data_IF_994416445529
#
_entry.id   IF_994416445529
#
_cell.length_a   1.000
_cell.length_b   1.000
_cell.length_c   1.000
_cell.angle_alpha   90.00
_cell.angle_beta   90.00
_cell.angle_gamma   90.00
#
_symmetry.space_group_name_H-M   'P 1'
#
loop_
_entity.id
_entity.type
_entity.pdbx_description
1 polymer ?
#
# COMPACT_ATOMS: atom_id res chain seq x y z
N UNK A 1 -10.88 -8.19 -9.57
CA UNK A 1 -9.78 -7.40 -9.22
C UNK A 1 -8.44 -8.58 -8.97
N UNK A 2 -8.72 -10.10 -8.77
CA UNK A 2 -7.67 -10.62 -8.58
C UNK A 2 -7.26 -11.17 -10.08
N UNK A 3 -7.69 -11.14 -11.25
CA UNK A 3 -7.58 -11.85 -12.68
C UNK A 3 -6.58 -10.09 -13.07
N UNK A 4 -6.59 -9.01 -12.40
CA UNK A 4 -6.10 -8.02 -13.14
C UNK A 4 -4.55 -8.44 -12.35
N UNK A 5 -4.62 -8.59 -10.96
CA UNK A 5 -3.44 -8.51 -10.18
C UNK A 5 -2.57 -9.57 -10.79
N UNK A 6 -2.64 -11.04 -11.31
CA UNK A 6 -2.05 -12.07 -11.59
C UNK A 6 -1.88 -11.65 -13.17
N UNK A 7 -2.63 -10.72 -13.84
CA UNK A 7 -1.88 -10.37 -15.10
C UNK A 7 -1.03 -9.24 -15.17
N UNK A 8 -0.88 -8.33 -14.19
CA UNK A 8 0.34 -7.72 -13.98
C UNK A 8 1.53 -8.20 -13.10
N UNK A 9 0.98 -9.44 -12.62
CA UNK A 9 2.10 -10.18 -12.06
C UNK A 9 2.99 -10.84 -12.93
N UNK A 10 1.88 -10.92 -14.29
CA UNK A 10 3.22 -11.65 -15.31
C UNK A 10 3.81 -11.20 -16.40
N UNK A 11 4.11 -9.89 -16.42
CA UNK A 11 4.61 -8.83 -17.51
C UNK A 11 4.24 -7.36 -17.01
N UNK A 12 4.25 -7.10 -15.76
CA UNK A 12 3.75 -5.67 -15.03
C UNK A 12 2.63 -4.59 -16.04
N UNK A 13 2.23 -3.78 -15.32
CA UNK A 13 1.30 -3.06 -15.72
C UNK A 13 1.30 -2.72 -17.51
N UNK A 14 2.14 -2.39 -17.90
CA UNK A 14 2.33 -2.29 -19.28
C UNK A 14 1.62 -3.00 -20.14
N UNK A 15 2.20 -4.42 -20.12
CA UNK A 15 1.30 -5.77 -20.56
C UNK A 15 0.33 -6.60 -19.98
N UNK A 16 -0.58 -5.41 -19.42
CA UNK A 16 -2.07 -5.79 -18.59
C UNK A 16 -2.75 -5.11 -19.85
N UNK A 17 -3.25 -5.90 -20.36
CA UNK A 17 -4.74 -5.55 -21.26
C UNK A 17 -6.10 -5.45 -20.85
N UNK A 18 -6.68 -4.70 -20.42
CA UNK A 18 -8.18 -4.76 -20.20
C UNK A 18 -9.06 -5.75 -20.67
N UNK A 19 -8.98 -6.58 -21.79
CA UNK A 19 -9.39 -6.85 -22.65
C UNK A 19 -9.17 -8.53 -22.20
N UNK A 20 -7.73 -8.55 -21.55
CA UNK A 20 -7.55 -9.72 -20.88
C UNK A 20 -8.13 -10.16 -19.96
N UNK A 21 -8.23 -9.01 -19.21
CA UNK A 21 -8.45 -8.98 -17.41
C UNK A 21 -10.23 -9.43 -17.68
N UNK A 22 -11.08 -8.66 -18.50
CA UNK A 22 -12.29 -8.56 -18.84
C UNK A 22 -12.76 -10.38 -18.88
N UNK A 23 -11.36 -11.04 -19.95
CA UNK A 23 -11.97 -12.20 -20.42
C UNK A 23 -11.50 -13.69 -19.14
N UNK A 24 -10.68 -13.14 -18.50
CA UNK A 24 -10.16 -13.91 -17.45
C UNK A 24 -11.09 -13.86 -16.28
N UNK A 25 -11.77 -12.77 -16.11
CA UNK A 25 -12.58 -12.79 -15.03
C UNK A 25 -14.64 -12.60 -15.63
N UNK A 26 -14.22 -13.58 -16.31
CA UNK A 26 -15.40 -14.18 -16.90
C UNK A 26 -16.48 -12.82 -17.42
N UNK A 27 -15.93 -11.25 -17.22
CA UNK A 27 -17.40 -10.14 -17.66
C UNK A 27 -17.12 -9.50 -19.03
N UNK A 28 -18.18 -9.09 -19.37
CA UNK A 28 -17.51 -8.13 -20.69
C UNK A 28 -17.16 -7.01 -20.38
N UNK A 29 -16.02 -6.55 -21.64
CA UNK A 29 -15.39 -5.06 -21.79
C UNK A 29 -15.85 -4.41 -20.97
N UNK A 30 -17.07 -3.85 -21.50
CA UNK A 30 -17.87 -2.61 -20.96
C UNK A 30 -18.15 -2.56 -19.91
N UNK A 31 -18.78 -3.26 -19.42
CA UNK A 31 -18.83 -4.16 -17.67
C UNK A 31 -17.56 -3.59 -17.26
N UNK A 32 -16.16 -4.26 -17.60
CA UNK A 32 -15.30 -3.64 -16.60
C UNK A 32 -14.87 -2.17 -16.24
N UNK A 33 -14.98 -1.56 -17.69
CA UNK A 33 -14.65 -0.30 -18.44
C UNK A 33 -15.58 0.68 -17.55
N UNK A 34 -16.93 0.29 -16.99
CA UNK A 34 -17.68 1.26 -16.03
C UNK A 34 -17.50 1.05 -15.00
N UNK A 35 -17.04 0.17 -13.78
CA UNK A 35 -16.20 0.11 -12.79
C UNK A 35 -14.66 0.64 -12.91
N UNK A 36 -14.45 0.37 -14.05
CA UNK A 36 -12.82 0.79 -13.70
C UNK A 36 -12.43 1.48 -14.92
N UNK A 37 -12.91 2.67 -15.15
CA UNK A 37 -12.23 3.51 -16.38
C UNK A 37 -11.05 3.26 -17.68
N UNK A 38 -9.89 3.34 -16.35
CA UNK A 38 -8.88 2.70 -16.59
C UNK A 38 -7.89 1.90 -16.24
N UNK A 39 -6.94 1.41 -17.03
CA UNK A 39 -5.81 0.18 -16.35
C UNK A 39 -5.58 0.54 -14.79
N UNK A 40 -5.16 2.03 -14.93
CA UNK A 40 -4.34 2.83 -13.61
C UNK A 40 -5.80 2.85 -12.49
N UNK A 41 -7.31 3.02 -12.73
CA UNK A 41 -8.24 2.71 -11.40
C UNK A 41 -8.54 1.06 -11.32
N UNK A 42 -8.64 0.13 -12.03
CA UNK A 42 -8.32 -1.14 -11.78
C UNK A 42 -7.32 -1.73 -10.92
N UNK A 43 -6.21 -1.17 -10.82
CA UNK A 43 -4.78 -1.38 -10.58
C UNK A 43 -5.08 -0.69 -8.96
N UNK A 44 -5.48 0.37 -8.94
CA UNK A 44 -6.02 1.28 -7.34
C UNK A 44 -6.76 0.52 -6.76
N UNK A 45 -7.99 -0.16 -7.65
CA UNK A 45 -8.76 -1.00 -6.77
C UNK A 45 -8.51 -1.84 -6.16
N UNK A 46 -7.45 -2.97 -7.04
CA UNK A 46 -6.73 -3.67 -6.40
C UNK A 46 -5.67 -3.33 -4.78
N UNK A 47 -4.93 -2.58 -5.34
CA UNK A 47 -3.90 -1.94 -4.30
C UNK A 47 -5.01 -1.46 -2.72
N UNK A 48 -6.24 -0.77 -3.04
CA UNK A 48 -6.99 -0.76 -1.88
C UNK A 48 -7.67 -2.37 -1.15
N UNK A 49 -7.87 -3.02 -1.98
CA UNK A 49 -8.22 -4.32 -1.74
C UNK A 49 -7.18 -4.87 -0.65
N UNK A 50 -6.10 -4.97 -1.66
CA UNK A 50 -4.62 -5.81 -0.18
C UNK A 50 -4.52 -4.71 0.96
N UNK A 51 -4.91 -3.44 0.81
CA UNK A 51 -4.69 -2.73 2.37
C UNK A 51 -5.87 -3.06 3.18
N UNK A 52 -7.20 -3.78 3.05
CA UNK A 52 -8.07 -3.59 3.30
C UNK A 52 -7.71 -5.14 4.15
N UNK A 53 -6.73 -5.85 3.41
CA UNK A 53 -6.81 -7.09 3.56
C UNK A 53 -5.31 -7.57 5.14
N UNK A 54 -4.79 -6.60 4.48
CA UNK A 54 -3.86 -6.22 5.36
C UNK A 54 -4.39 -5.68 6.71
N UNK A 55 -5.34 -4.45 7.02
CA UNK A 55 -6.00 -3.73 7.86
C UNK A 55 -6.21 -5.16 8.75
N UNK A 56 -7.31 -6.29 7.90
CA UNK A 56 -8.10 -7.24 8.87
C UNK A 56 -7.11 -7.99 9.54
N UNK A 57 -6.16 -8.07 8.90
CA UNK A 57 -4.82 -8.72 9.60
C UNK A 57 -4.37 -8.51 10.55
N UNK A 58 -4.17 -6.56 10.33
CA UNK A 58 -3.80 -5.90 11.55
C UNK A 58 -4.69 -6.35 12.85
N UNK A 59 -5.78 -6.36 12.35
CA UNK A 59 -6.67 -6.22 13.89
C UNK A 59 -7.04 -7.58 14.14
N UNK A 60 -6.58 -8.24 13.30
CA UNK A 60 -6.27 -10.40 13.88
C UNK A 60 -5.06 -10.21 14.88
N UNK A 61 -4.20 -10.18 14.46
CA UNK A 61 -2.78 -9.57 14.64
C UNK A 61 -2.34 -8.26 15.27
N UNK A 62 -2.52 -7.73 15.87
CA UNK A 62 -2.21 -6.56 16.38
C UNK A 62 -0.51 -6.51 16.48
N UNK A 63 0.06 -5.61 15.99
CA UNK A 63 1.59 -5.14 16.31
C UNK A 63 1.70 -5.11 17.72
N UNK A 64 2.94 -5.63 17.98
CA UNK A 64 3.40 -5.99 19.71
C UNK A 64 4.31 -5.03 19.97
N UNK A 65 5.01 -4.27 19.18
CA UNK A 65 5.96 -3.02 19.50
C UNK A 65 5.17 -2.43 20.60
N UNK A 66 6.37 -1.68 21.84
CA UNK A 66 5.78 -1.35 23.22
C UNK A 66 5.79 0.30 22.32
N UNK A 67 6.05 1.03 21.40
CA UNK A 67 5.96 2.33 21.12
C UNK A 67 5.27 2.38 20.16
N UNK A 68 4.57 3.48 19.61
CA UNK A 68 3.63 3.93 18.18
C UNK A 68 4.74 4.11 16.74
N UNK A 69 6.23 4.14 17.18
CA UNK A 69 6.47 4.39 15.90
C UNK A 69 7.60 2.69 15.58
N UNK A 70 7.37 1.70 16.36
CA UNK A 70 7.57 0.33 17.11
C UNK A 70 6.49 -0.09 15.78
N UNK A 71 5.30 0.13 16.49
CA UNK A 71 4.19 -0.72 15.73
C UNK A 71 3.67 -0.01 14.51
N UNK A 72 4.07 1.40 14.31
CA UNK A 72 4.12 1.35 12.67
C UNK A 72 4.59 0.89 11.93
N UNK A 73 6.20 0.96 12.14
CA UNK A 73 7.12 0.05 11.36
C UNK A 73 6.78 -1.07 11.40
N UNK A 74 6.39 -2.47 12.33
CA UNK A 74 5.83 -3.60 12.30
C UNK A 74 4.88 -3.95 11.15
N UNK A 75 3.91 -2.90 11.44
CA UNK A 75 3.42 -2.70 10.60
C UNK A 75 3.24 -3.17 8.47
N UNK A 76 4.36 -1.36 8.40
CA UNK A 76 4.34 -1.24 7.16
C UNK A 76 5.34 -2.28 6.88
N UNK A 77 6.00 -3.23 7.28
CA UNK A 77 6.90 -4.00 6.85
C UNK A 77 6.25 -5.31 7.06
N UNK A 78 5.08 -5.74 7.48
CA UNK A 78 4.33 -6.65 7.04
C UNK A 78 3.53 -6.50 6.05
N UNK A 79 3.42 -5.04 5.45
CA UNK A 79 2.45 -4.62 4.06
C UNK A 79 4.10 -5.16 2.88
N UNK A 80 4.87 -4.78 3.43
CA UNK A 80 5.91 -4.76 2.53
C UNK A 80 6.49 -6.30 1.69
N UNK A 81 6.54 -6.94 2.72
CA UNK A 81 6.58 -8.25 2.80
C UNK A 81 5.70 -9.59 2.36
N UNK A 82 4.03 -8.74 2.76
CA UNK A 82 2.93 -9.43 1.84
C UNK A 82 3.22 -8.93 0.05
N UNK A 83 3.51 -7.62 0.18
CA UNK A 83 3.93 -7.29 -1.51
C UNK A 83 4.91 -7.90 -2.18
N UNK A 84 6.29 -7.79 -1.53
CA UNK A 84 7.23 -9.25 -1.95
C UNK A 84 7.07 -10.55 -2.40
N UNK A 85 5.99 -10.95 -2.05
CA UNK A 85 5.69 -12.39 -2.50
C UNK A 85 5.61 -12.67 -3.90
N UNK A 86 4.74 -11.13 -4.20
CA UNK A 86 4.48 -10.80 -5.82
C UNK A 86 5.06 -9.61 -6.28
N UNK A 87 6.45 -10.13 -6.99
CA UNK A 87 7.19 -8.64 -7.27
C UNK A 87 6.31 -7.64 -8.11
N UNK A 88 5.66 -8.14 -8.92
CA UNK A 88 5.12 -7.83 -10.12
C UNK A 88 3.96 -7.25 -9.56
N UNK A 89 3.37 -7.54 -8.91
CA UNK A 89 1.84 -6.83 -8.48
C UNK A 89 2.59 -5.97 -7.72
N UNK A 90 3.32 -6.17 -6.33
CA UNK A 90 4.18 -4.80 -6.01
C UNK A 90 4.45 -3.30 -6.86
N UNK A 91 5.56 -3.91 -7.71
CA UNK A 91 5.90 -2.67 -8.99
C UNK A 91 4.51 -2.28 -9.51
N UNK A 92 3.15 -2.97 -9.87
CA UNK A 92 2.40 -2.38 -9.89
C UNK A 92 1.48 -1.43 -9.08
N UNK A 93 1.57 -1.53 -7.74
CA UNK A 93 0.75 -1.19 -6.83
C UNK A 93 1.81 -0.02 -6.19
N UNK A 94 3.08 0.09 -6.44
CA UNK A 94 4.13 1.04 -6.39
C UNK A 94 4.31 2.29 -7.85
N UNK A 95 3.98 1.84 -8.73
CA UNK A 95 3.50 2.90 -9.37
C UNK A 95 2.74 3.40 -9.44
N UNK A 96 1.60 2.46 -9.52
CA UNK A 96 0.18 3.70 -8.54
C UNK A 96 0.12 4.22 -7.85
N UNK A 97 0.58 4.06 -6.47
CA UNK A 97 0.81 5.24 -5.39
C UNK A 97 1.92 6.41 -6.00
N UNK A 98 3.14 5.90 -6.45
CA UNK A 98 4.02 7.04 -7.17
C UNK A 98 3.19 8.26 -8.56
N UNK A 99 2.70 7.69 -9.05
CA UNK A 99 1.46 8.43 -10.26
C UNK A 99 0.12 8.75 -9.75
N UNK A 100 -0.40 8.08 -8.66
CA UNK A 100 -1.72 8.88 -7.93
C UNK A 100 -1.08 10.58 -8.04
N UNK A 101 -2.51 11.07 -9.03
CA UNK A 101 -2.44 12.74 -8.53
C UNK A 101 -3.63 12.41 -7.29
N UNK A 102 -3.88 13.40 -6.97
CA UNK A 102 -4.85 13.16 -5.85
C UNK A 102 -6.36 12.49 -5.47
N UNK A 103 -6.92 12.09 -6.80
CA UNK A 103 -7.69 10.96 -6.93
C UNK A 103 -7.76 9.94 -6.56
N UNK A 104 -6.58 9.34 -6.22
CA UNK A 104 -6.47 7.77 -5.95
C UNK A 104 -6.17 7.73 -4.53
N UNK A 105 -7.16 7.45 -3.66
CA UNK A 105 -7.53 7.68 -2.49
C UNK A 105 -6.15 6.06 -1.76
N UNK A 106 -5.75 5.64 -2.08
CA UNK A 106 -4.57 4.84 -1.56
C UNK A 106 -3.35 5.00 -0.61
N UNK A 107 -2.52 6.25 -1.21
CA UNK A 107 -1.53 7.09 -0.53
C UNK A 107 -2.45 7.88 0.65
N UNK A 108 -3.52 8.29 0.58
CA UNK A 108 -4.31 8.24 1.76
C UNK A 108 -4.85 7.55 2.91
N UNK A 109 -4.87 6.12 2.11
CA UNK A 109 -5.35 4.68 3.03
C UNK A 109 -4.21 4.01 3.51
N UNK A 110 -3.03 4.46 3.65
CA UNK A 110 -1.48 4.28 4.11
C UNK A 110 -1.26 4.95 4.84
N UNK A 111 -1.70 6.49 5.13
CA UNK A 111 -1.45 7.54 6.27
C UNK A 111 -2.83 7.37 6.99
N UNK A 112 -3.78 6.84 6.34
CA UNK A 112 -4.70 6.47 7.37
C UNK A 112 -4.83 5.30 8.51
N UNK A 113 -3.74 4.43 7.98
CA UNK A 113 -2.89 3.17 8.67
C UNK A 113 -2.41 3.63 9.70
N UNK A 114 -1.23 4.42 9.07
CA UNK A 114 -0.20 5.14 9.97
C UNK A 114 -0.85 5.45 11.15
N UNK A 115 -2.21 6.43 10.94
CA UNK A 115 -2.53 7.18 12.21
C UNK A 115 -3.48 6.38 13.15
N UNK A 116 -3.82 5.29 12.38
CA UNK A 116 -4.65 4.52 13.24
C UNK A 116 -3.53 3.44 13.94
N UNK A 117 -2.16 2.98 13.94
CA UNK A 117 -1.66 1.84 14.23
C UNK A 117 -0.91 3.06 15.25
N UNK A 118 -0.55 4.41 15.21
CA UNK A 118 0.20 5.25 15.89
C UNK A 118 -0.33 5.32 17.38
N UNK A 119 -1.90 5.53 16.84
CA UNK A 119 -2.74 5.60 17.86
C UNK A 119 -2.56 4.71 18.80
N UNK A 120 -2.79 2.99 18.87
CA UNK A 120 -2.80 2.31 19.37
C UNK A 120 -4.16 1.99 19.44
N UNK A 121 -4.69 0.84 20.32
CA UNK A 121 -5.71 -0.01 20.45
C UNK A 121 -7.06 0.23 20.73
N UNK A 122 -7.00 1.88 21.62
CA UNK A 122 -8.43 2.55 21.52
C UNK A 122 -8.66 3.66 19.98
N UNK A 123 -7.99 3.26 19.24
CA UNK A 123 -8.09 4.25 17.64
C UNK A 123 -7.75 5.57 17.93
N UNK A 124 -6.85 6.50 17.05
CA UNK A 124 -7.16 7.95 17.13
C UNK A 124 -8.18 8.86 17.44
N UNK A 125 -7.87 10.13 17.16
CA UNK A 125 -8.61 10.84 17.19
C UNK A 125 -9.63 10.96 16.21
N UNK A 126 -10.89 11.05 16.07
CA UNK A 126 -11.97 11.05 15.36
C UNK A 126 -11.81 12.02 14.43
N UNK A 127 -10.80 12.98 14.08
CA UNK A 127 -10.48 13.79 13.30
C UNK A 127 -9.03 13.87 13.88
N UNK A 128 -8.02 13.32 13.06
CA UNK A 128 -6.48 13.93 12.80
C UNK A 128 -6.20 15.38 12.39
N UNK A 129 -5.57 15.97 13.58
CA UNK A 129 -5.01 17.04 13.22
C UNK A 129 -4.43 17.34 11.97
N UNK A 130 -3.92 18.72 11.62
CA UNK A 130 -3.01 18.98 9.95
C UNK A 130 -1.52 18.31 10.50
N UNK A 131 -0.67 18.74 11.62
CA UNK A 131 0.33 18.12 12.36
C UNK A 131 0.45 16.40 11.83
N UNK A 132 -0.76 15.73 12.46
CA UNK A 132 -0.72 14.24 12.36
C UNK A 132 -0.74 13.84 11.12
N UNK A 133 -1.48 14.22 10.45
CA UNK A 133 -1.88 13.71 8.77
C UNK A 133 -0.01 14.55 8.05
N UNK A 134 0.33 15.34 8.26
CA UNK A 134 1.70 15.70 7.21
C UNK A 134 2.51 14.39 7.97
N UNK A 135 2.82 14.38 9.30
CA UNK A 135 3.81 13.19 10.01
C UNK A 135 3.71 11.79 9.24
N UNK A 136 1.74 11.76 9.22
CA UNK A 136 1.49 10.27 8.44
C UNK A 136 1.72 10.06 6.86
N UNK A 137 1.61 11.31 5.84
CA UNK A 137 2.02 11.58 5.18
C UNK A 137 2.98 11.13 4.62
N UNK A 138 4.34 12.08 5.66
CA UNK A 138 5.58 11.85 5.18
C UNK A 138 6.58 10.49 5.28
N UNK A 139 6.14 9.65 6.37
CA UNK A 139 6.44 8.35 6.78
C UNK A 139 5.93 7.60 5.78
N UNK A 140 4.35 7.73 5.13
CA UNK A 140 3.87 6.81 4.27
C UNK A 140 4.71 7.12 2.63
N UNK A 141 5.20 8.17 2.77
CA UNK A 141 5.80 8.26 1.25
C UNK A 141 7.13 7.88 1.47
N UNK A 142 7.76 7.96 2.55
CA UNK A 142 9.31 7.39 2.97
C UNK A 142 8.77 5.46 2.33
N UNK A 143 7.87 5.23 2.85
CA UNK A 143 7.73 4.00 3.05
C UNK A 143 7.11 3.29 1.60
N UNK A 144 7.13 4.12 0.89
CA UNK A 144 6.43 3.99 -0.81
C UNK A 144 8.06 4.13 -1.37
N UNK A 145 8.99 4.94 -1.21
CA UNK A 145 10.14 4.89 -1.32
C UNK A 145 10.83 3.71 -1.79
N UNK A 146 10.89 3.68 -0.62
CA UNK A 146 12.08 2.18 0.36
C UNK A 146 11.59 1.19 -0.06
N UNK A 147 10.02 0.63 -0.68
CA UNK A 147 10.17 -0.26 -1.41
C UNK A 147 10.40 -0.19 -2.84
N UNK A 148 9.99 0.68 -3.56
CA UNK A 148 10.22 1.56 -4.96
C UNK A 148 11.80 1.03 -5.28
N UNK A 149 12.74 1.31 -3.75
CA UNK A 149 14.29 1.30 -4.14
C UNK A 149 14.20 -0.46 -3.80
N UNK A 150 13.70 -1.12 -2.73
CA UNK A 150 13.57 -2.40 -2.71
C UNK A 150 13.31 -3.56 -3.90
N UNK A 151 12.19 -2.68 -4.84
CA UNK A 151 11.89 -3.47 -6.06
C UNK A 151 12.74 -3.76 -7.05
N UNK A 152 13.88 -2.16 -7.26
CA UNK A 152 14.92 -1.93 -8.15
C UNK A 152 15.89 -2.56 -7.76
N UNK A 153 16.14 -3.16 -6.91
CA UNK A 153 17.29 -4.47 -6.12
C UNK A 153 18.13 -3.36 -5.49
N UNK A 154 17.94 -2.06 -4.97
CA UNK A 154 18.94 -1.02 -4.74
C UNK A 154 19.45 -0.98 -3.51
N UNK A 155 18.00 -1.79 -2.73
CA UNK A 155 17.83 -2.04 -1.34
C UNK A 155 17.61 -3.34 -0.99
N UNK A 156 17.66 -3.64 0.55
CA UNK A 156 17.39 -5.04 1.33
C UNK A 156 16.34 -4.02 1.95
N UNK A 157 15.29 -5.84 2.32
CA UNK A 157 14.21 -4.95 3.66
C UNK A 157 14.44 -4.77 4.52
N UNK A 158 15.73 -5.31 5.04
CA UNK A 158 16.15 -5.19 6.37
C UNK A 158 17.07 -3.68 6.10
N UNK A 159 17.49 -2.96 5.48
CA UNK A 159 17.69 -1.71 4.87
C UNK A 159 16.67 -0.72 5.17
N UNK A 160 15.38 -0.86 4.11
CA UNK A 160 14.02 -0.60 4.12
C UNK A 160 13.49 -0.07 5.96
N UNK A 161 13.66 -1.27 6.45
CA UNK A 161 13.26 -1.26 7.99
C UNK A 161 14.02 -0.44 8.47
N UNK A 162 15.51 -0.42 8.77
CA UNK A 162 16.12 0.19 9.57
C UNK A 162 16.12 2.08 9.01
N UNK A 163 15.69 2.00 7.77
CA UNK A 163 15.16 3.36 7.45
C UNK A 163 14.24 3.69 8.08
N UNK A 164 12.52 3.03 7.85
CA UNK A 164 11.79 3.22 8.54
C UNK A 164 11.59 3.54 10.02
N UNK A 165 12.89 2.41 10.74
CA UNK A 165 12.79 2.46 12.37
C UNK A 165 13.59 4.11 12.56
N UNK A 166 14.33 4.50 11.89
CA UNK A 166 15.24 5.99 12.33
C UNK A 166 13.95 6.74 11.39
N UNK A 167 12.91 7.18 10.55
CA UNK A 167 12.08 7.79 10.94
C UNK A 167 10.65 7.91 11.24
N UNK A 168 10.26 6.44 11.65
CA UNK A 168 9.44 6.77 12.41
C UNK A 168 9.40 7.12 13.81
N UNK A 169 10.84 6.34 14.74
CA UNK A 169 10.93 7.49 15.96
C UNK A 169 11.31 8.83 16.31
N UNK A 170 11.63 9.36 14.65
CA UNK A 170 12.12 11.07 14.59
C UNK A 170 10.47 11.34 14.48
N UNK A 171 9.75 11.17 13.93
CA UNK A 171 8.31 11.76 13.02
C UNK A 171 6.90 11.10 14.37
N UNK A 172 7.16 9.95 15.47
CA UNK A 172 6.13 10.05 16.49
C UNK A 172 6.78 9.59 17.70
N UNK A 173 7.90 10.23 17.79
CA UNK A 173 8.75 10.02 19.48
C UNK A 173 9.03 11.31 19.75
#
# INVERSE_FOLDING_TARGET
MQAAAALASRGGVENMQMRTVAKRAAVAIGTLYRYFPSKMHLLAAVASEELALLEEGIRRRPPQAGDPAGQVVEVLMRAARGLMREPELADAVVRSLLAAGPETDIGAGVSRLVLRVSAGPGGGPAEPDHAELVLADSLAGVWVMELAEVLRGRRTLDQAQLRLEITARRLLG
#
